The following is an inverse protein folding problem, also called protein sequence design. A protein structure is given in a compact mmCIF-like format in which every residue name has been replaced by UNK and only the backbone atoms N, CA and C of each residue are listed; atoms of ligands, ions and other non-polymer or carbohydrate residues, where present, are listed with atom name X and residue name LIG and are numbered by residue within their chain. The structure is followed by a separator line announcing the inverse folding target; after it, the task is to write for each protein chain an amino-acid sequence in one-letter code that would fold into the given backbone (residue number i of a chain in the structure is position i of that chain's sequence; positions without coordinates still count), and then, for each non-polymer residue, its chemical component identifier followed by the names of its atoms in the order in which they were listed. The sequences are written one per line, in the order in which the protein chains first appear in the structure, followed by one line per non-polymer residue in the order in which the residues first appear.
data_IF_575800427893
#
_entry.id   IF_575800427893
#
_cell.length_a   1.000
_cell.length_b   1.000
_cell.length_c   1.000
_cell.angle_alpha   90.00
_cell.angle_beta   90.00
_cell.angle_gamma   90.00
#
_symmetry.space_group_name_H-M   'P 1'
#
loop_
_entity.id
_entity.type
_entity.pdbx_description
1 polymer ?
#
# COMPACT_ATOMS: atom_id res chain seq x y z
N UNK A 1 11.21 6.00 -26.42
CA UNK A 1 11.14 4.91 -25.83
C UNK A 1 10.30 5.17 -24.26
N UNK A 2 9.77 4.70 -23.76
CA UNK A 2 9.19 4.00 -22.88
C UNK A 2 10.54 4.10 -21.63
N UNK A 3 10.48 5.31 -20.28
CA UNK A 3 10.85 5.09 -18.90
C UNK A 3 10.78 4.22 -18.74
N UNK A 4 12.04 3.23 -17.07
CA UNK A 4 11.67 2.39 -16.86
C UNK A 4 9.76 2.45 -15.74
N UNK A 5 9.82 3.90 -15.88
CA UNK A 5 8.36 4.20 -15.11
C UNK A 5 7.07 4.24 -15.76
N UNK A 6 7.04 4.47 -17.34
CA UNK A 6 6.24 4.13 -18.75
C UNK A 6 6.14 2.55 -18.28
N UNK A 7 6.92 1.69 -18.70
CA UNK A 7 6.86 0.25 -18.38
C UNK A 7 6.19 -0.33 -17.51
N UNK A 8 6.37 0.39 -15.78
CA UNK A 8 5.93 -0.05 -14.82
C UNK A 8 4.40 0.44 -14.80
N UNK A 9 4.43 1.35 -15.16
CA UNK A 9 2.83 1.92 -15.46
C UNK A 9 2.19 1.25 -16.52
N UNK A 10 2.64 0.74 -18.03
CA UNK A 10 2.00 -0.49 -18.71
C UNK A 10 1.63 -1.58 -18.01
N UNK A 11 2.62 -2.60 -17.32
CA UNK A 11 2.53 -3.46 -16.22
C UNK A 11 1.29 -3.60 -15.53
N UNK A 12 1.24 -1.99 -14.68
CA UNK A 12 0.00 -1.99 -14.11
C UNK A 12 -1.30 -1.21 -14.55
N UNK A 13 -1.42 -1.17 -15.79
CA UNK A 13 -2.13 -0.88 -16.68
C UNK A 13 -2.92 -1.71 -17.03
N UNK A 14 -2.00 -3.18 -17.31
CA UNK A 14 -2.58 -3.77 -18.36
C UNK A 14 -3.08 -4.88 -17.10
N UNK A 15 -2.61 -5.18 -16.06
CA UNK A 15 -3.30 -5.80 -14.96
C UNK A 15 -4.53 -5.31 -14.44
N UNK A 16 -4.63 -4.22 -14.23
CA UNK A 16 -5.80 -3.65 -13.91
C UNK A 16 -7.16 -3.50 -14.60
N UNK A 17 -6.67 -3.54 -16.31
CA UNK A 17 -7.76 -3.82 -17.05
C UNK A 17 -8.56 -5.17 -17.19
N UNK A 18 -7.10 -5.89 -16.80
CA UNK A 18 -7.42 -7.35 -16.95
C UNK A 18 -7.96 -7.94 -15.55
N UNK A 19 -7.56 -7.36 -14.45
CA UNK A 19 -8.49 -7.63 -13.05
C UNK A 19 -10.08 -7.07 -13.28
N UNK A 20 -10.12 -6.01 -13.94
CA UNK A 20 -11.43 -5.26 -14.20
C UNK A 20 -12.38 -5.94 -15.16
N UNK A 21 -11.91 -6.29 -15.89
CA UNK A 21 -12.41 -7.44 -16.81
C UNK A 21 -13.28 -8.37 -16.23
N UNK A 22 -12.50 -9.31 -15.31
CA UNK A 22 -12.88 -10.25 -14.35
C UNK A 22 -13.93 -9.92 -12.97
N UNK A 23 -13.87 -8.84 -12.93
CA UNK A 23 -14.96 -8.41 -12.02
C UNK A 23 -16.33 -8.50 -12.47
N UNK A 24 -16.33 -8.07 -14.14
CA UNK A 24 -17.79 -8.08 -14.22
C UNK A 24 -18.37 -9.39 -14.38
N UNK A 25 -17.76 -10.45 -14.30
CA UNK A 25 -18.08 -11.65 -14.26
C UNK A 25 -18.68 -12.07 -12.59
N UNK A 26 -18.25 -11.16 -11.84
CA UNK A 26 -19.09 -11.19 -10.54
C UNK A 26 -20.56 -11.18 -10.63
N UNK A 27 -21.35 -12.07 -9.95
CA UNK A 27 -22.67 -12.13 -10.32
C UNK A 27 -23.09 -10.92 -9.11
N UNK A 28 -24.03 -10.13 -9.28
CA UNK A 28 -24.54 -9.28 -8.38
C UNK A 28 -25.62 -10.05 -7.59
N UNK A 29 -26.08 -9.61 -6.25
CA UNK A 29 -26.69 -10.37 -5.64
C UNK A 29 -28.21 -9.48 -5.67
N UNK A 30 -29.19 -9.70 -5.77
CA UNK A 30 -30.48 -8.46 -5.77
C UNK A 30 -31.21 -8.04 -4.32
N UNK A 31 -30.12 -8.71 -3.66
CA UNK A 31 -30.60 -8.56 -1.84
C UNK A 31 -29.80 -7.66 -1.14
N UNK A 32 -28.79 -7.55 -1.89
CA UNK A 32 -27.42 -6.57 -1.46
C UNK A 32 -27.95 -5.40 -2.39
N UNK A 33 -27.85 -4.02 -1.34
CA UNK A 33 -28.22 -2.66 -2.67
C UNK A 33 -26.65 -2.65 -3.12
N UNK A 34 -25.11 -2.75 -2.52
CA UNK A 34 -23.92 -2.94 -3.23
C UNK A 34 -23.15 -4.20 -3.30
N UNK A 35 -23.07 -4.57 -4.67
CA UNK A 35 -22.46 -5.97 -5.18
C UNK A 35 -21.56 -6.23 -4.78
N UNK A 36 -20.70 -7.33 -4.61
CA UNK A 36 -19.41 -7.76 -3.88
C UNK A 36 -18.44 -7.40 -5.53
N UNK A 37 -18.51 -7.05 -6.77
CA UNK A 37 -17.99 -6.58 -7.90
C UNK A 37 -17.71 -4.48 -7.30
N UNK A 38 -18.36 -3.79 -6.42
CA UNK A 38 -18.36 -2.61 -6.48
C UNK A 38 -17.32 -1.96 -6.26
N UNK A 39 -16.74 -2.50 -4.89
CA UNK A 39 -15.48 -1.58 -4.43
C UNK A 39 -14.25 -1.89 -5.56
N UNK A 40 -14.23 -3.42 -6.00
CA UNK A 40 -12.98 -3.71 -6.91
C UNK A 40 -13.30 -2.86 -7.84
N UNK A 41 -14.14 -3.02 -8.45
CA UNK A 41 -14.31 -2.16 -9.91
C UNK A 41 -13.78 -0.81 -10.40
N UNK A 42 -14.08 -0.17 -8.63
CA UNK A 42 -13.67 1.14 -8.52
C UNK A 42 -11.97 1.62 -8.20
N UNK A 43 -11.72 0.55 -7.37
CA UNK A 43 -10.34 0.71 -7.06
C UNK A 43 -9.43 0.36 -8.81
N UNK A 44 -9.86 -1.09 -9.61
CA UNK A 44 -9.34 -1.30 -10.31
C UNK A 44 -9.43 -0.16 -11.61
N UNK A 45 -10.52 0.84 -11.32
CA UNK A 45 -10.69 1.89 -12.25
C UNK A 45 -9.81 2.74 -11.99
N UNK A 46 -10.16 3.48 -10.68
CA UNK A 46 -8.95 4.46 -10.84
C UNK A 46 -7.72 4.48 -10.73
N UNK A 47 -7.03 2.58 -10.44
CA UNK A 47 -5.52 2.51 -10.78
C UNK A 47 -5.18 2.31 -12.13
N UNK A 48 -5.99 2.08 -12.71
CA UNK A 48 -5.79 1.76 -15.14
C UNK A 48 -5.76 3.47 -15.10
N UNK A 49 -7.01 4.20 -14.57
CA UNK A 49 -6.75 5.91 -15.05
C UNK A 49 -5.25 6.54 -14.68
N UNK A 50 -5.18 5.98 -12.93
CA UNK A 50 -4.04 6.21 -12.87
C UNK A 50 -2.20 5.90 -13.48
N UNK A 51 -2.31 4.80 -13.33
CA UNK A 51 -1.54 3.96 -14.78
C UNK A 51 -1.75 4.64 -16.03
N UNK A 52 -2.63 4.98 -16.61
CA UNK A 52 -2.36 5.47 -17.90
C UNK A 52 -1.91 6.66 -17.43
N UNK A 53 -2.29 7.82 -16.59
CA UNK A 53 -1.84 8.93 -17.07
C UNK A 53 -0.32 8.98 -16.58
N UNK A 54 0.34 7.64 -16.07
CA UNK A 54 1.66 7.53 -15.85
C UNK A 54 2.12 7.34 -17.15
N UNK A 55 1.87 6.72 -17.99
CA UNK A 55 2.37 5.63 -19.05
C UNK A 55 2.03 7.31 -19.92
N UNK A 56 0.93 8.03 -20.33
CA UNK A 56 0.83 9.17 -21.24
C UNK A 56 1.98 10.78 -20.50
N UNK A 57 2.29 10.79 -19.31
CA UNK A 57 2.77 11.40 -18.87
C UNK A 57 4.32 11.01 -19.28
N UNK A 58 4.98 9.84 -18.91
CA UNK A 58 6.33 9.04 -19.24
C UNK A 58 6.78 9.37 -20.67
N UNK A 59 5.39 9.50 -21.70
CA UNK A 59 5.72 9.63 -23.22
C UNK A 59 6.63 11.20 -23.22
N UNK A 60 5.54 11.99 -22.61
CA UNK A 60 5.70 13.55 -23.00
C UNK A 60 6.77 13.68 -22.06
N UNK A 61 7.46 12.86 -21.22
CA UNK A 61 8.39 13.56 -20.13
C UNK A 61 9.50 12.73 -20.82
N UNK A 62 9.62 11.55 -21.38
CA UNK A 62 11.05 11.21 -22.40
C UNK A 62 11.68 11.89 -23.23
N UNK A 63 10.70 12.92 -23.99
CA UNK A 63 11.22 14.46 -24.61
C UNK A 63 12.42 15.16 -24.05
N UNK A 64 12.34 15.64 -22.30
CA UNK A 64 12.97 15.95 -21.45
C UNK A 64 13.58 15.47 -20.73
N UNK A 65 14.01 14.02 -20.99
CA UNK A 65 15.17 13.40 -19.65
C UNK A 65 16.17 14.15 -19.16
N UNK A 66 16.25 14.11 -18.37
CA UNK A 66 17.66 14.62 -17.15
C UNK A 66 18.18 13.35 -16.96
N UNK A 67 19.30 13.51 -16.39
CA UNK A 67 19.85 12.35 -15.55
C UNK A 67 19.12 11.40 -15.06
N UNK A 68 19.39 10.21 -15.19
CA UNK A 68 18.59 8.75 -14.46
C UNK A 68 18.88 8.73 -13.39
N UNK A 69 18.12 8.91 -11.93
CA UNK A 69 18.46 8.48 -10.94
C UNK A 69 18.65 7.02 -10.54
N UNK A 70 20.17 6.54 -10.09
CA UNK A 70 19.80 5.21 -10.03
C UNK A 70 18.85 4.69 -8.88
N UNK A 71 18.47 3.65 -9.36
CA UNK A 71 17.60 3.03 -8.15
C UNK A 71 17.80 1.90 -7.27
N UNK A 72 17.79 2.78 -5.67
CA UNK A 72 18.16 1.85 -4.92
C UNK A 72 17.07 0.75 -5.07
N UNK A 73 17.78 -0.79 -5.85
CA UNK A 73 17.18 -2.33 -5.25
C UNK A 73 17.48 -2.91 -4.11
N UNK A 74 18.70 -2.18 -3.27
CA UNK A 74 18.57 -2.72 -1.85
C UNK A 74 17.55 -2.12 -1.09
N UNK A 75 17.60 -0.63 -1.28
CA UNK A 75 16.26 -0.45 -0.08
C UNK A 75 14.83 -0.77 -0.36
N UNK A 76 14.18 -0.95 -2.11
CA UNK A 76 13.25 -2.13 -2.23
C UNK A 76 12.88 -3.50 -1.53
N UNK A 77 14.79 -4.13 -1.97
CA UNK A 77 14.46 -5.29 -1.33
C UNK A 77 14.02 -5.56 0.41
N UNK A 78 14.49 -4.06 1.03
CA UNK A 78 14.90 -4.47 2.41
C UNK A 78 13.51 -3.84 2.77
N UNK A 79 12.80 -3.24 2.23
CA UNK A 79 11.37 -2.84 2.06
C UNK A 79 10.27 -4.08 2.35
N UNK A 80 10.32 -4.90 1.04
CA UNK A 80 9.99 -6.15 0.92
C UNK A 80 9.67 -7.14 2.19
N UNK A 81 11.02 -7.33 2.55
CA UNK A 81 11.69 -8.05 3.76
C UNK A 81 10.82 -7.18 5.24
N UNK A 82 11.26 -6.22 5.36
CA UNK A 82 10.63 -5.72 6.57
C UNK A 82 8.87 -5.99 6.34
N UNK A 83 8.11 -5.62 5.13
CA UNK A 83 7.06 -5.50 5.10
C UNK A 83 6.26 -7.13 5.30
N UNK A 84 7.16 -8.34 4.64
CA UNK A 84 7.19 -9.79 5.05
C UNK A 84 7.20 -10.19 6.55
N UNK A 85 8.10 -9.53 6.94
CA UNK A 85 8.43 -9.62 8.69
C UNK A 85 7.06 -8.92 9.68
N UNK A 86 6.83 -8.09 9.11
CA UNK A 86 5.19 -7.62 9.32
C UNK A 86 4.11 -8.27 9.14
N UNK A 87 3.66 -8.65 7.87
CA UNK A 87 2.70 -9.97 8.14
C UNK A 87 3.02 -11.17 8.54
N UNK A 88 4.13 -12.08 8.83
CA UNK A 88 4.26 -12.92 9.58
C UNK A 88 4.20 -12.68 11.17
N UNK A 89 4.27 -11.30 11.64
CA UNK A 89 4.34 -10.94 12.95
C UNK A 89 2.81 -10.94 13.49
N UNK A 90 2.06 -10.47 12.38
CA UNK A 90 0.47 -10.31 12.93
C UNK A 90 0.22 -11.59 13.52
N UNK A 91 0.13 -12.80 13.21
CA UNK A 91 -0.79 -13.93 14.42
C UNK A 91 -0.15 -13.57 15.82
N UNK A 92 0.84 -13.08 15.85
CA UNK A 92 1.46 -13.27 17.09
C UNK A 92 1.56 -12.05 18.04
N UNK A 93 1.78 -10.96 17.64
CA UNK A 93 1.79 -9.41 18.20
C UNK A 93 0.40 -8.79 17.52
N UNK A 94 -0.52 -9.05 17.01
CA UNK A 94 -2.19 -8.49 16.94
C UNK A 94 -1.51 -7.19 16.11
N UNK A 95 -2.66 -6.92 15.40
CA UNK A 95 -2.55 -6.00 14.04
C UNK A 95 -2.04 -4.40 15.01
N UNK A 96 -2.07 -3.95 15.78
CA UNK A 96 -1.83 -2.37 16.79
C UNK A 96 -0.73 -2.58 17.29
N UNK A 97 0.05 -3.73 17.52
CA UNK A 97 1.31 -3.57 18.02
C UNK A 97 2.75 -3.77 16.68
N UNK A 98 2.10 -5.00 15.75
CA UNK A 98 2.92 -5.23 14.58
C UNK A 98 2.61 -3.75 13.75
N UNK A 99 1.48 -3.11 13.51
CA UNK A 99 1.12 -2.03 12.48
C UNK A 99 2.42 -0.77 13.36
N UNK A 100 2.19 -0.82 14.38
CA UNK A 100 3.33 0.30 15.31
C UNK A 100 4.94 0.46 14.57
N UNK A 101 4.83 -1.26 15.23
CA UNK A 101 6.96 -1.58 14.89
C UNK A 101 6.69 -1.62 13.18
N UNK A 102 5.80 -1.73 12.39
CA UNK A 102 6.10 -1.64 11.16
C UNK A 102 6.61 -0.23 10.54
N UNK A 103 5.63 0.51 10.85
CA UNK A 103 5.77 1.80 10.98
C UNK A 103 6.92 2.80 11.01
N UNK A 104 6.93 2.03 12.46
CA UNK A 104 8.39 2.82 12.75
C UNK A 104 9.39 2.70 12.01
N UNK A 105 9.44 1.07 12.32
CA UNK A 105 10.90 1.01 11.58
C UNK A 105 10.78 1.22 9.90
N UNK A 106 9.74 1.37 9.64
CA UNK A 106 10.04 1.80 7.72
C UNK A 106 9.93 3.55 7.85
N UNK A 107 9.79 3.92 9.25
CA UNK A 107 10.71 5.63 8.92
C UNK A 107 11.50 5.66 9.56
N UNK A 108 12.20 5.10 10.19
CA UNK A 108 13.15 4.85 10.71
C UNK A 108 14.28 4.48 9.20
N UNK A 109 13.81 3.87 9.04
CA UNK A 109 14.97 3.05 7.53
C UNK A 109 15.28 3.80 6.26
N UNK A 110 14.06 4.97 6.10
CA UNK A 110 13.31 5.79 4.97
C UNK A 110 14.67 6.72 5.15
N UNK A 111 14.36 7.31 6.79
CA UNK A 111 14.52 9.01 7.26
C UNK A 111 15.56 8.33 8.65
N UNK A 112 16.65 8.30 8.81
CA UNK A 112 17.42 7.63 9.38
C UNK A 112 17.18 8.88 10.72
N UNK A 113 16.55 8.29 11.91
CA UNK A 113 16.44 9.73 13.11
C UNK A 113 17.84 9.76 13.73
N UNK A 114 18.21 11.34 13.92
CA UNK A 114 19.53 11.67 14.46
C UNK A 114 19.60 12.04 15.74
N UNK A 115 18.68 12.34 16.01
CA UNK A 115 17.92 12.93 17.72
C UNK A 115 16.80 12.46 18.34
N UNK A 116 16.58 12.42 19.48
CA UNK A 116 15.38 12.40 20.26
C UNK A 116 14.34 12.69 19.94
N UNK A 117 14.47 14.18 19.44
CA UNK A 117 12.73 14.96 18.87
C UNK A 117 12.43 14.03 17.68
N UNK A 118 13.32 13.77 16.73
CA UNK A 118 13.12 12.62 15.59
C UNK A 118 12.55 11.62 16.15
N UNK A 119 12.86 10.55 16.87
CA UNK A 119 12.55 9.61 17.65
C UNK A 119 11.39 9.75 18.10
N UNK A 120 10.75 10.42 18.91
CA UNK A 120 9.67 10.92 19.15
C UNK A 120 8.77 11.43 17.97
N UNK A 121 9.14 11.84 16.80
CA UNK A 121 7.64 12.46 15.52
C UNK A 121 7.34 10.96 15.16
N UNK A 122 8.96 10.16 14.97
CA UNK A 122 8.77 8.39 14.04
C UNK A 122 7.34 7.77 15.23
N UNK A 123 7.98 7.95 16.83
CA UNK A 123 6.84 7.36 17.47
C UNK A 123 5.63 7.94 17.51
N UNK A 124 5.51 9.37 17.38
CA UNK A 124 4.15 9.89 17.17
C UNK A 124 3.58 9.20 15.90
N UNK A 125 3.97 9.31 14.76
CA UNK A 125 3.51 9.10 13.48
C UNK A 125 3.15 7.75 13.98
N UNK A 126 4.18 6.80 13.66
CA UNK A 126 3.83 5.47 14.36
C UNK A 126 2.53 5.03 14.68
N UNK A 127 2.11 5.44 16.02
CA UNK A 127 1.33 5.33 17.09
C UNK A 127 -0.14 5.59 16.69
N UNK A 128 0.04 7.05 15.96
CA UNK A 128 -0.96 7.70 14.86
C UNK A 128 -1.67 6.73 14.11
N UNK A 129 -0.68 6.36 13.28
CA UNK A 129 -1.08 5.24 11.91
C UNK A 129 -1.89 4.18 12.16
N UNK A 130 -1.22 3.32 13.33
CA UNK A 130 -1.70 1.94 14.35
C UNK A 130 -3.15 2.39 14.64
N UNK A 131 -2.51 3.72 15.30
CA UNK A 131 -5.01 3.91 15.82
C UNK A 131 -5.45 4.51 15.27
N UNK A 132 -5.56 5.50 14.48
CA UNK A 132 -6.37 5.82 12.95
C UNK A 132 -7.22 4.35 12.61
N UNK A 133 -5.92 3.41 11.61
CA UNK A 133 -6.50 2.54 11.02
C UNK A 133 -6.99 1.65 11.59
N UNK A 134 -6.81 1.11 13.20
CA UNK A 134 -7.30 0.38 13.70
C UNK A 134 -8.63 1.15 14.16
N UNK A 135 -8.68 2.24 15.02
CA UNK A 135 -10.44 2.60 14.68
C UNK A 135 -10.81 2.82 13.77
N UNK A 136 -10.71 2.99 12.65
CA UNK A 136 -11.07 3.66 11.11
C UNK A 136 -11.84 1.84 10.51
N UNK A 137 -11.06 0.78 10.85
CA UNK A 137 -11.39 -0.59 10.74
C UNK A 137 -12.31 -1.33 11.51
N UNK A 138 -11.60 -1.41 12.53
CA UNK A 138 -12.62 -1.97 13.95
C UNK A 138 -13.92 -1.47 13.93
N UNK A 139 -13.92 0.26 14.05
CA UNK A 139 -15.13 0.57 14.13
C UNK A 139 -15.92 1.10 13.35
N UNK A 140 -15.53 1.90 12.14
CA UNK A 140 -16.26 1.95 11.16
C UNK A 140 -16.63 1.28 10.34
N UNK A 141 -15.41 0.48 9.78
CA UNK A 141 -15.74 -0.79 8.83
C UNK A 141 -16.46 -2.40 9.28
N UNK A 142 -16.46 -2.34 10.72
CA UNK A 142 -16.90 -3.37 11.45
C UNK A 142 -15.92 -5.00 11.06
N UNK A 143 -14.27 -4.87 10.04
CA UNK A 143 -13.78 -5.34 9.72
C UNK A 143 -12.98 -6.28 10.97
N UNK A 144 -12.96 -7.65 11.72
CA UNK A 144 -12.03 -8.22 12.99
C UNK A 144 -10.50 -7.74 12.65
N UNK A 145 -9.56 -7.28 13.13
CA UNK A 145 -8.26 -7.12 12.84
C UNK A 145 -8.00 -8.16 13.44
N UNK A 146 -6.88 -9.44 12.97
CA UNK A 146 -6.52 -9.89 13.78
C UNK A 146 -5.96 -9.90 15.40
N UNK A 147 -6.33 -10.39 15.93
CA UNK A 147 -5.85 -10.53 17.66
C UNK A 147 -4.30 -10.97 17.93
N UNK A 148 -3.68 -10.65 18.48
CA UNK A 148 -2.09 -10.96 18.68
C UNK A 148 -2.98 -12.30 20.25
N UNK A 149 -1.75 -13.54 19.02
CA UNK A 149 -1.29 -15.04 20.39
C UNK A 149 -0.88 -14.05 21.96
N UNK A 150 -0.46 -13.48 21.66
CA UNK A 150 0.50 -12.97 22.84
C UNK A 150 0.17 -11.42 24.04
N UNK A 151 -0.69 -11.10 23.13
CA UNK A 151 -1.11 -9.61 23.46
C UNK A 151 -2.37 -9.42 23.90
N UNK A 152 -3.64 -10.16 23.11
CA UNK A 152 -4.79 -10.26 23.29
C UNK A 152 -5.51 -9.30 22.84
N UNK A 153 -4.79 -8.36 22.27
CA UNK A 153 -5.48 -7.14 21.86
C UNK A 153 -5.48 -7.19 20.01
#
# INVERSE_FOLDING_TARGET
MLSRDGWAGLVVLAASLVLFGLTLELKANPLVPIGPGFYPRIVLGVTALLAALLVVTDWYAAKKAGPKVPADYAAVVLQFAVFGIYVAALPWLGFRIATFAYVAVTNALMDPPRGARQWARVAAIALASALATYYVFEHYLSVLLPRGRWTDF
#
